data_IF_096124653039
#
_entry.id   IF_096124653039
#
_cell.length_a   1.000
_cell.length_b   1.000
_cell.length_c   1.000
_cell.angle_alpha   90.00
_cell.angle_beta   90.00
_cell.angle_gamma   90.00
#
_symmetry.space_group_name_H-M   'P 1'
#
loop_
_entity.id
_entity.type
_entity.pdbx_description
1 polymer ?
#
# COMPACT_ATOMS: atom_id res chain seq x y z
N UNK A 1 28.37 -2.34 -31.47
CA UNK A 1 27.70 -1.58 -31.52
C UNK A 1 25.95 -1.77 -32.18
N UNK A 2 24.88 -2.27 -31.76
CA UNK A 2 23.89 -2.19 -32.51
C UNK A 2 23.29 -3.32 -31.16
N UNK A 3 22.31 -2.27 -30.29
CA UNK A 3 21.56 -2.34 -29.30
C UNK A 3 21.29 -1.37 -29.14
N UNK A 4 20.71 -0.02 -30.36
CA UNK A 4 19.68 1.16 -29.61
C UNK A 4 18.98 1.11 -30.11
N UNK A 5 18.22 0.50 -31.20
CA UNK A 5 17.35 0.25 -32.18
C UNK A 5 15.69 -0.41 -31.77
N UNK A 6 15.90 -0.85 -30.60
CA UNK A 6 14.26 -1.75 -30.37
C UNK A 6 13.43 -0.85 -29.21
N UNK A 7 13.67 0.37 -28.82
CA UNK A 7 12.98 0.79 -27.88
C UNK A 7 12.23 1.89 -28.50
N UNK A 8 11.59 1.35 -29.37
CA UNK A 8 10.25 2.33 -30.24
C UNK A 8 9.41 2.11 -28.75
N UNK A 9 9.02 2.67 -27.90
CA UNK A 9 7.49 2.53 -27.67
C UNK A 9 6.38 3.23 -28.68
N UNK A 10 6.03 2.04 -29.21
CA UNK A 10 4.46 2.66 -29.92
C UNK A 10 3.35 3.11 -28.69
N UNK A 11 3.57 4.42 -27.79
CA UNK A 11 2.65 4.69 -27.35
C UNK A 11 1.69 5.72 -28.65
N UNK A 12 0.83 5.10 -29.02
CA UNK A 12 -0.53 4.84 -29.84
C UNK A 12 -1.05 6.37 -29.17
N UNK A 13 -0.49 7.40 -29.18
CA UNK A 13 -1.27 9.08 -28.85
C UNK A 13 -2.76 9.08 -30.16
N UNK A 14 -3.68 8.47 -29.51
CA UNK A 14 -4.88 8.97 -30.43
C UNK A 14 -5.26 10.57 -29.58
N UNK A 15 -5.33 11.24 -31.00
CA UNK A 15 -6.00 12.52 -30.42
C UNK A 15 -6.58 13.35 -29.05
N UNK A 16 -6.34 14.57 -28.73
CA UNK A 16 -6.22 15.51 -27.98
C UNK A 16 -7.23 15.36 -26.51
N UNK A 17 -8.23 13.91 -26.39
CA UNK A 17 -9.06 13.48 -25.13
C UNK A 17 -9.00 12.47 -24.98
N UNK A 18 -8.04 11.50 -25.54
CA UNK A 18 -8.58 10.30 -25.26
C UNK A 18 -7.49 9.68 -23.59
N UNK A 19 -7.89 9.36 -23.24
CA UNK A 19 -7.18 9.16 -21.72
C UNK A 19 -5.92 7.89 -22.35
N UNK A 20 -4.73 7.89 -21.87
CA UNK A 20 -3.87 6.82 -22.12
C UNK A 20 -4.12 5.68 -21.15
N UNK A 21 -4.47 4.28 -21.74
CA UNK A 21 -4.49 3.25 -20.73
C UNK A 21 -3.58 2.64 -21.48
N UNK A 22 -2.51 1.69 -20.22
CA UNK A 22 -1.87 0.70 -20.46
C UNK A 22 -2.26 -1.01 -20.36
N UNK A 23 -2.12 -1.35 -21.54
CA UNK A 23 -2.78 -2.59 -21.64
C UNK A 23 -1.71 -4.14 -20.67
N UNK A 24 -2.15 -4.33 -19.62
CA UNK A 24 -1.59 -5.55 -18.75
C UNK A 24 -0.83 -6.53 -18.83
N UNK A 25 -1.58 -6.83 -20.29
CA UNK A 25 -0.77 -8.22 -21.06
C UNK A 25 -0.04 -7.88 -22.24
N UNK A 26 0.25 -6.77 -22.34
CA UNK A 26 1.36 -6.31 -22.87
C UNK A 26 2.59 -6.31 -22.07
N UNK A 27 3.69 -6.88 -22.24
CA UNK A 27 5.09 -6.58 -21.65
C UNK A 27 5.37 -5.31 -21.79
N UNK A 28 5.52 -4.44 -22.36
CA UNK A 28 6.32 -3.65 -22.10
C UNK A 28 5.62 -2.67 -21.43
N UNK A 29 4.11 -2.37 -21.61
CA UNK A 29 3.22 -2.10 -20.71
C UNK A 29 3.51 -2.21 -19.38
N UNK A 30 3.21 -3.31 -19.00
CA UNK A 30 3.31 -3.60 -17.61
C UNK A 30 4.61 -3.48 -16.99
N UNK A 31 5.39 -3.56 -17.76
CA UNK A 31 6.92 -3.25 -17.33
C UNK A 31 7.25 -2.02 -16.86
N UNK A 32 6.87 -1.20 -17.43
CA UNK A 32 6.40 0.32 -17.43
C UNK A 32 5.49 0.56 -15.74
N UNK A 33 4.49 0.06 -15.68
CA UNK A 33 3.23 -0.42 -14.80
C UNK A 33 4.08 -0.74 -13.45
N UNK A 34 4.71 -2.01 -13.56
CA UNK A 34 5.87 -2.31 -12.49
C UNK A 34 6.73 -1.07 -12.15
N UNK A 35 7.79 -0.59 -12.76
CA UNK A 35 8.27 0.08 -12.96
C UNK A 35 8.15 1.52 -11.87
N UNK A 36 7.22 1.89 -12.19
CA UNK A 36 6.18 3.40 -12.01
C UNK A 36 5.88 2.61 -10.36
N UNK A 37 5.31 1.69 -9.66
CA UNK A 37 4.42 0.95 -8.80
C UNK A 37 6.29 1.08 -7.61
N UNK A 38 7.27 0.12 -8.18
CA UNK A 38 8.32 0.03 -7.48
C UNK A 38 8.81 1.43 -6.99
N UNK A 39 8.50 2.29 -8.02
CA UNK A 39 9.74 3.97 -7.33
C UNK A 39 8.32 4.54 -6.60
N UNK A 40 7.22 4.55 -6.73
CA UNK A 40 6.23 4.97 -5.72
C UNK A 40 6.52 4.22 -4.47
N UNK A 41 6.66 2.94 -4.38
CA UNK A 41 7.13 2.31 -3.08
C UNK A 41 8.49 2.91 -2.30
N UNK A 42 9.42 3.10 -3.38
CA UNK A 42 10.82 3.41 -2.91
C UNK A 42 10.42 4.89 -2.24
N UNK A 43 9.89 5.76 -2.63
CA UNK A 43 9.41 7.07 -2.50
C UNK A 43 8.70 7.05 -0.87
N UNK A 44 7.70 6.51 -0.68
CA UNK A 44 7.07 5.68 0.23
C UNK A 44 7.93 5.56 1.51
N UNK A 45 8.89 4.46 1.46
CA UNK A 45 9.57 3.98 2.02
C UNK A 45 10.28 5.13 2.88
N UNK A 46 11.46 6.21 2.30
CA UNK A 46 11.84 6.90 2.36
C UNK A 46 10.97 8.32 3.24
N UNK A 47 9.77 8.30 3.61
CA UNK A 47 8.56 9.40 3.41
C UNK A 47 8.31 10.13 2.69
N UNK A 48 8.73 10.16 1.77
CA UNK A 48 8.38 11.32 0.58
C UNK A 48 6.70 10.72 -0.28
N UNK A 49 5.68 10.95 0.83
CA UNK A 49 4.65 10.27 0.48
C UNK A 49 3.95 11.41 -0.86
N UNK A 50 4.32 12.57 -0.77
CA UNK A 50 3.77 13.41 -2.08
C UNK A 50 4.52 12.86 -3.38
N UNK A 51 5.41 12.67 -3.57
CA UNK A 51 5.60 12.17 -4.64
C UNK A 51 4.88 10.30 -4.84
N UNK A 52 5.00 9.70 -4.16
CA UNK A 52 5.07 8.62 -4.01
C UNK A 52 3.54 8.48 -4.18
N UNK A 53 2.34 9.37 -3.81
CA UNK A 53 0.74 9.43 -3.88
C UNK A 53 1.07 10.19 -5.82
N UNK A 54 1.96 11.46 -5.81
CA UNK A 54 1.59 11.53 -7.65
C UNK A 54 1.94 10.31 -8.58
N UNK A 55 3.31 9.85 -8.37
CA UNK A 55 2.87 8.17 -8.96
C UNK A 55 1.84 6.97 -9.10
N UNK A 56 1.41 7.24 -7.98
CA UNK A 56 0.08 5.86 -7.81
C UNK A 56 -0.82 6.51 -8.35
N UNK A 57 -1.18 7.57 -8.38
CA UNK A 57 -2.34 8.84 -9.37
C UNK A 57 -2.38 8.44 -10.75
N UNK A 58 -0.93 8.48 -11.04
CA UNK A 58 -0.41 8.29 -12.44
C UNK A 58 -0.46 6.81 -13.43
N UNK A 59 0.31 6.05 -12.13
CA UNK A 59 -0.50 4.84 -12.12
C UNK A 59 -2.05 4.12 -12.70
N UNK A 60 -2.88 4.61 -11.54
CA UNK A 60 -4.20 4.34 -11.30
C UNK A 60 -4.57 5.06 -12.71
N UNK A 61 -4.10 6.26 -13.13
CA UNK A 61 -4.83 6.87 -14.29
C UNK A 61 -4.14 5.65 -15.55
N UNK A 62 -3.07 5.22 -15.88
CA UNK A 62 -2.25 4.14 -17.00
C UNK A 62 -3.38 3.10 -16.91
N UNK A 63 -3.50 2.49 -15.55
CA UNK A 63 -4.36 1.10 -15.02
C UNK A 63 -5.51 1.33 -14.40
N UNK A 64 -6.54 1.71 -15.22
CA UNK A 64 -7.41 1.31 -13.91
C UNK A 64 -8.10 0.40 -13.72
N UNK A 65 -8.03 -0.54 -13.80
CA UNK A 65 -7.77 -2.15 -13.40
C UNK A 65 -7.26 -2.28 -12.29
N UNK A 66 -6.27 -1.40 -11.29
CA UNK A 66 -5.37 -1.83 -10.76
C UNK A 66 -4.81 -2.68 -10.23
N UNK A 67 -3.93 -3.49 -11.47
CA UNK A 67 -3.44 -4.89 -11.27
C UNK A 67 -2.46 -4.70 -10.17
N UNK A 68 -1.83 -3.64 -9.55
CA UNK A 68 -0.66 -3.78 -8.83
C UNK A 68 -0.82 -3.40 -7.23
N UNK A 69 -2.32 -2.79 -7.01
CA UNK A 69 -2.90 -2.66 -6.00
C UNK A 69 -3.08 -1.49 -5.30
N UNK A 70 -1.94 -0.57 -6.18
CA UNK A 70 -1.90 0.82 -6.30
C UNK A 70 -2.35 1.58 -4.82
N UNK A 71 -4.34 1.21 -5.18
CA UNK A 71 -5.43 2.57 -4.10
C UNK A 71 -4.63 2.09 -2.93
N UNK A 72 -3.73 0.85 -2.33
CA UNK A 72 -3.82 0.50 -1.27
C UNK A 72 -3.02 1.32 -0.54
N UNK A 73 -1.57 1.60 -1.49
CA UNK A 73 -0.05 2.66 -0.87
C UNK A 73 -0.80 3.80 -1.10
N UNK A 74 -1.55 4.58 -2.03
CA UNK A 74 -2.01 6.09 -2.29
C UNK A 74 -3.06 6.06 -0.98
N UNK A 75 -3.66 5.24 -0.61
CA UNK A 75 -4.63 5.44 0.73
C UNK A 75 -3.81 5.36 1.97
N UNK A 76 -2.64 4.88 2.25
CA UNK A 76 -1.56 5.01 3.31
C UNK A 76 -1.01 6.75 2.98
N UNK A 77 -0.40 7.12 1.79
CA UNK A 77 0.12 8.19 1.49
C UNK A 77 -0.99 9.47 1.55
N UNK A 78 -2.14 9.59 1.23
CA UNK A 78 -3.29 10.49 1.73
C UNK A 78 -3.72 10.55 3.30
N UNK A 79 -3.35 9.24 3.83
CA UNK A 79 -3.48 9.42 5.40
C UNK A 79 -2.29 10.26 6.01
N UNK A 80 -1.23 9.76 5.99
CA UNK A 80 0.16 10.45 6.00
C UNK A 80 0.20 12.04 5.80
N UNK A 81 -0.29 12.51 4.84
CA UNK A 81 -0.32 13.73 4.42
C UNK A 81 -1.63 14.45 4.92
N UNK A 82 -2.60 13.86 5.81
CA UNK A 82 -3.60 14.37 5.88
C UNK A 82 -4.63 15.15 4.91
N UNK A 83 -4.66 14.31 4.15
CA UNK A 83 -5.53 14.81 2.73
C UNK A 83 -7.22 13.92 2.59
N UNK A 84 -7.50 13.76 4.18
CA UNK A 84 -8.47 13.51 4.16
C UNK A 84 -10.03 13.10 3.06
N UNK A 85 -10.23 14.47 2.40
CA UNK A 85 -11.20 13.85 0.74
C UNK A 85 -10.77 12.95 0.05
N UNK A 86 -9.41 12.66 -0.59
CA UNK A 86 -8.59 11.88 -1.18
C UNK A 86 -8.78 10.46 -0.93
N UNK A 87 -8.37 10.39 0.26
CA UNK A 87 -8.55 9.38 1.10
C UNK A 87 -10.19 8.45 1.35
N UNK A 88 -11.11 9.26 1.59
CA UNK A 88 -12.49 8.88 1.49
C UNK A 88 -12.74 8.60 0.17
N UNK A 89 -11.85 8.83 -0.87
CA UNK A 89 -12.72 8.34 -1.84
C UNK A 89 -11.78 7.01 -2.45
N UNK A 90 -10.57 7.26 -2.06
CA UNK A 90 -9.65 5.85 -2.63
C UNK A 90 -9.82 5.04 -1.65
N UNK A 91 -10.14 4.78 -0.58
CA UNK A 91 -10.64 3.56 0.38
C UNK A 91 -11.24 2.86 -0.05
N UNK A 92 -12.45 3.27 -0.87
CA UNK A 92 -13.62 2.41 -1.35
C UNK A 92 -12.86 1.27 -2.60
N UNK A 93 -11.96 1.30 -3.13
CA UNK A 93 -10.95 0.36 -3.95
C UNK A 93 -10.08 -0.30 -3.01
N UNK A 94 -9.83 0.11 -2.07
CA UNK A 94 -8.55 -0.86 -0.86
C UNK A 94 -9.33 -1.82 -1.02
N UNK A 95 -9.40 -2.98 -1.48
CA UNK A 95 -9.68 -4.43 -1.47
C UNK A 95 -10.24 -4.38 0.47
N UNK A 96 -11.23 -5.27 0.23
CA UNK A 96 -11.37 -6.29 1.35
C UNK A 96 -11.05 -7.09 1.94
N UNK A 97 -9.99 -7.60 1.36
CA UNK A 97 -9.79 -9.04 1.79
C UNK A 97 -8.47 -8.75 2.16
N UNK A 98 -8.31 -7.64 2.34
CA UNK A 98 -6.12 -7.44 2.97
C UNK A 98 -6.55 -7.07 4.32
N UNK A 99 -5.36 -7.17 5.02
CA UNK A 99 -5.60 -6.49 6.30
C UNK A 99 -5.87 -5.05 6.47
N UNK A 100 -5.08 -4.61 5.15
CA UNK A 100 -4.58 -3.00 4.78
C UNK A 100 -5.90 -2.02 5.25
N UNK A 101 -6.96 -2.47 4.61
CA UNK A 101 -7.93 -1.65 4.34
C UNK A 101 -8.88 -1.21 5.84
N UNK A 102 -8.57 -2.51 6.47
CA UNK A 102 -8.90 -2.30 8.59
C UNK A 102 -7.89 -1.48 9.21
N UNK A 103 -6.78 -1.37 8.55
CA UNK A 103 -5.63 -1.03 9.35
C UNK A 103 -6.04 1.06 9.11
N UNK A 104 -5.95 1.24 7.54
CA UNK A 104 -6.32 2.54 7.26
C UNK A 104 -7.73 3.00 7.91
N UNK A 105 -8.91 1.96 7.77
CA UNK A 105 -9.67 2.62 8.44
C UNK A 105 -9.83 2.87 9.97
N UNK A 106 -8.94 1.87 10.84
CA UNK A 106 -8.48 2.29 12.35
C UNK A 106 -7.75 3.27 12.18
N UNK A 107 -7.16 3.76 11.52
CA UNK A 107 -5.93 5.04 11.82
C UNK A 107 -6.77 6.43 11.52
N UNK A 108 -7.40 6.42 10.20
CA UNK A 108 -7.99 7.27 9.95
C UNK A 108 -9.45 7.94 11.05
N UNK A 109 -9.72 6.53 11.12
CA UNK A 109 -10.76 6.63 12.58
C UNK A 109 -10.29 7.30 13.62
N UNK A 110 -9.18 6.92 14.75
CA UNK A 110 -8.27 7.30 15.42
C UNK A 110 -7.58 8.68 15.01
N UNK A 111 -7.16 9.38 13.87
CA UNK A 111 -6.88 10.53 13.81
C UNK A 111 -8.25 11.46 13.81
N UNK A 112 -9.50 11.09 13.28
CA UNK A 112 -10.54 12.13 13.17
C UNK A 112 -11.18 12.16 14.85
N UNK A 113 -10.81 11.14 15.63
CA UNK A 113 -12.17 10.92 16.51
C UNK A 113 -10.90 10.87 17.70
N UNK A 114 -9.38 10.55 18.04
CA UNK A 114 -8.86 10.53 18.98
C UNK A 114 -9.03 9.25 19.53
N UNK A 115 -9.80 8.42 19.09
CA UNK A 115 -9.89 6.95 19.46
C UNK A 115 -9.79 6.22 18.23
N UNK A 116 -10.24 4.61 18.58
CA UNK A 116 -10.14 3.56 18.05
C UNK A 116 -11.33 3.23 17.73
N UNK A 117 -12.42 3.40 16.20
CA UNK A 117 -13.27 2.89 16.03
C UNK A 117 -13.91 1.34 16.32
N UNK A 118 -14.51 1.03 17.12
CA UNK A 118 -14.76 -0.08 17.67
C UNK A 118 -14.90 -0.92 16.60
N UNK A 119 -16.20 -0.83 16.08
CA UNK A 119 -16.59 -2.01 14.69
C UNK A 119 -15.12 -2.22 13.86
N UNK A 120 -14.54 -1.27 13.19
CA UNK A 120 -13.43 -1.89 12.82
C UNK A 120 -12.09 -2.70 13.79
N UNK A 121 -12.39 -2.21 14.90
CA UNK A 121 -11.13 -2.78 15.75
C UNK A 121 -11.70 -4.60 16.07
N UNK A 122 -12.74 -4.75 16.24
CA UNK A 122 -13.79 -6.18 16.25
C UNK A 122 -13.16 -6.93 15.36
N UNK A 123 -13.47 -6.89 14.09
CA UNK A 123 -13.41 -6.83 12.85
C UNK A 123 -12.13 -7.28 12.93
N UNK A 124 -11.32 -6.47 13.22
CA UNK A 124 -9.79 -6.33 12.69
C UNK A 124 -9.02 -7.57 13.76
N UNK A 125 -9.54 -8.05 14.82
CA UNK A 125 -9.17 -8.56 15.92
C UNK A 125 -9.69 -10.22 15.21
N UNK A 126 -11.53 -10.63 15.13
CA UNK A 126 -11.69 -11.36 14.59
C UNK A 126 -11.23 -11.73 13.33
N UNK A 127 -10.98 -11.43 12.43
CA UNK A 127 -10.58 -11.52 10.61
C UNK A 127 -9.14 -11.57 10.52
N UNK A 128 -8.16 -11.21 11.12
CA UNK A 128 -6.74 -10.42 10.90
C UNK A 128 -6.45 -10.69 12.31
N UNK A 129 -6.78 -11.46 12.71
CA UNK A 129 -5.68 -11.76 14.23
C UNK A 129 -4.37 -12.06 13.92
N UNK A 130 -3.58 -12.24 13.33
CA UNK A 130 -2.41 -12.58 13.19
C UNK A 130 -1.44 -11.37 13.00
N UNK A 131 -2.33 -9.93 11.70
CA UNK A 131 -1.71 -8.85 11.88
C UNK A 131 -2.43 -8.07 12.86
N UNK A 132 -3.18 -8.47 13.47
CA UNK A 132 -3.85 -7.75 14.63
C UNK A 132 -2.67 -8.07 16.04
N UNK A 133 -2.39 -8.83 16.13
CA UNK A 133 -0.75 -9.76 16.90
C UNK A 133 0.35 -8.60 16.43
N UNK A 134 0.63 -8.69 15.21
CA UNK A 134 2.12 -8.31 15.16
C UNK A 134 1.63 -6.90 15.37
N UNK A 135 0.88 -5.99 15.08
CA UNK A 135 0.91 -4.44 15.50
C UNK A 135 0.66 -4.04 16.52
N UNK A 136 0.20 -5.43 17.41
CA UNK A 136 0.29 -4.75 19.01
C UNK A 136 1.82 -5.43 19.57
N UNK A 137 2.55 -6.14 19.34
CA UNK A 137 3.96 -6.49 19.32
C UNK A 137 4.73 -5.46 19.74
N UNK A 138 5.66 -5.90 21.13
CA UNK A 138 7.00 -4.77 20.84
C UNK A 138 7.93 -5.30 20.02
N UNK A 139 8.53 -5.90 19.37
CA UNK A 139 9.22 -6.90 18.14
C UNK A 139 9.14 -7.31 17.42
N UNK A 140 9.77 -6.88 16.24
CA UNK A 140 9.30 -6.79 14.69
C UNK A 140 10.60 -7.47 13.74
N UNK A 141 11.09 -8.80 14.71
CA UNK A 141 12.80 -9.51 14.01
C UNK A 141 12.39 -9.45 12.36
N UNK A 142 13.23 -9.16 11.68
CA UNK A 142 13.16 -9.27 10.31
C UNK A 142 14.55 -10.26 10.52
N UNK A 143 14.35 -11.69 10.92
CA UNK A 143 15.17 -12.39 11.35
C UNK A 143 14.72 -13.95 10.19
N UNK A 144 16.26 -14.90 10.21
CA UNK A 144 16.26 -15.64 8.92
C UNK A 144 15.13 -16.43 8.78
N UNK A 145 14.18 -16.78 10.17
CA UNK A 145 12.85 -17.53 9.97
C UNK A 145 11.89 -16.76 9.40
N UNK A 146 11.77 -15.43 9.53
CA UNK A 146 10.87 -14.48 8.62
C UNK A 146 11.34 -14.64 7.75
N UNK A 147 12.73 -14.34 7.07
CA UNK A 147 13.22 -14.01 5.94
C UNK A 147 12.64 -15.53 4.87
N UNK A 148 13.00 -16.68 5.80
CA UNK A 148 12.66 -18.13 4.67
C UNK A 148 11.07 -18.08 4.55
N UNK A 149 10.21 -17.62 5.83
CA UNK A 149 8.72 -17.70 5.22
C UNK A 149 8.22 -17.04 4.75
N UNK A 150 8.52 -15.89 4.54
CA UNK A 150 8.19 -14.84 3.31
C UNK A 150 8.55 -14.85 2.15
N UNK A 151 10.19 -15.58 1.71
CA UNK A 151 10.20 -15.89 0.63
C UNK A 151 9.42 -17.39 -0.26
N UNK A 152 9.07 -18.19 0.79
CA UNK A 152 8.35 -19.44 0.28
C UNK A 152 7.09 -19.09 -0.78
N UNK A 153 6.87 -20.07 -1.22
CA UNK A 153 5.86 -20.40 -2.28
C UNK A 153 4.37 -19.86 -1.80
N UNK A 154 4.29 -20.16 -0.45
CA UNK A 154 3.16 -19.94 0.42
C UNK A 154 3.48 -19.25 1.33
N UNK A 155 3.80 -18.00 1.56
CA UNK A 155 3.96 -17.40 2.89
C UNK A 155 3.14 -17.52 3.78
N UNK A 156 3.08 -17.37 4.93
CA UNK A 156 2.54 -17.92 6.55
C UNK A 156 1.78 -16.38 6.64
N UNK A 157 0.44 -16.25 7.37
CA UNK A 157 0.06 -15.37 7.78
C UNK A 157 0.63 -14.21 8.59
N UNK A 158 1.71 -15.00 9.46
CA UNK A 158 2.42 -14.64 10.53
C UNK A 158 3.58 -13.99 9.64
N UNK A 159 4.15 -13.92 8.72
CA UNK A 159 4.78 -13.61 7.61
C UNK A 159 4.34 -12.25 6.87
N UNK A 160 3.25 -12.95 5.91
CA UNK A 160 2.22 -11.44 5.49
C UNK A 160 2.29 -10.52 6.44
N UNK A 161 1.69 -10.88 8.02
CA UNK A 161 1.70 -9.32 8.86
C UNK A 161 2.89 -8.64 9.32
N UNK A 162 3.95 -9.57 9.59
CA UNK A 162 4.99 -8.87 9.14
C UNK A 162 5.84 -8.13 8.43
N UNK A 163 5.35 -8.42 7.21
CA UNK A 163 5.69 -7.89 6.01
C UNK A 163 5.28 -6.35 5.63
N UNK A 164 3.53 -6.51 6.25
CA UNK A 164 3.09 -5.56 6.27
C UNK A 164 3.45 -4.34 7.37
N UNK A 165 4.19 -4.78 8.30
CA UNK A 165 4.82 -4.50 9.77
C UNK A 165 5.83 -3.45 9.26
N UNK A 166 6.84 -4.13 8.74
CA UNK A 166 8.50 -3.84 8.41
C UNK A 166 8.16 -2.57 7.14
N UNK A 167 7.16 -3.18 6.23
CA UNK A 167 7.12 -1.64 4.89
C UNK A 167 6.31 -0.51 5.61
N UNK A 168 5.48 -0.57 6.60
CA UNK A 168 5.34 0.28 6.87
C UNK A 168 5.43 1.11 8.20
N UNK A 169 6.68 0.47 8.60
CA UNK A 169 7.43 1.04 10.24
C UNK A 169 7.52 2.26 10.04
N UNK A 170 8.06 2.64 8.88
CA UNK A 170 8.59 4.40 9.03
C UNK A 170 7.52 5.11 9.31
N UNK A 171 6.52 4.85 8.77
CA UNK A 171 5.46 5.76 8.75
C UNK A 171 4.28 5.13 10.33
N UNK A 172 4.78 4.30 11.31
CA UNK A 172 4.25 4.06 12.26
C UNK A 172 5.03 4.73 13.36
N UNK A 173 6.63 5.00 13.50
CA UNK A 173 7.33 5.75 14.07
C UNK A 173 6.96 7.52 14.04
N UNK A 174 6.17 7.49 12.70
CA UNK A 174 5.31 9.16 13.12
C UNK A 174 3.89 9.18 13.77
N UNK A 175 3.61 7.94 13.86
CA UNK A 175 2.21 7.62 14.64
C UNK A 175 2.02 7.10 15.66
N UNK A 176 3.20 7.12 16.80
CA UNK A 176 3.14 6.22 17.48
C UNK A 176 2.35 6.22 18.61
N UNK A 177 1.04 7.22 18.87
CA UNK A 177 0.28 7.59 19.52
C UNK A 177 -0.89 6.70 18.95
N UNK A 178 -1.04 6.35 17.70
CA UNK A 178 -1.90 5.30 17.21
C UNK A 178 -1.74 4.05 17.30
N UNK A 179 -0.35 3.13 17.24
CA UNK A 179 0.36 2.25 17.62
C UNK A 179 0.08 1.96 19.52
N UNK A 180 0.98 2.92 19.85
CA UNK A 180 0.00 2.88 21.29
C UNK A 180 -1.48 2.57 22.17
N UNK A 181 -2.45 3.22 20.89
CA UNK A 181 -3.98 2.83 21.05
C UNK A 181 -4.00 1.49 20.99
N UNK A 182 -3.89 0.52 19.55
CA UNK A 182 -3.71 -0.30 19.61
C UNK A 182 -3.25 -0.99 20.43
N UNK A 183 -2.11 -0.89 21.01
CA UNK A 183 -1.38 -2.04 22.09
C UNK A 183 -2.50 -1.60 23.27
N UNK A 184 -2.64 -0.84 23.70
CA UNK A 184 -3.72 -0.77 24.68
C UNK A 184 -4.86 -1.65 24.62
N UNK A 185 -5.42 -2.23 23.63
CA UNK A 185 -6.74 -2.74 23.32
C UNK A 185 -6.32 -4.56 23.58
N UNK A 186 -5.17 -4.72 23.42
CA UNK A 186 -4.24 -6.16 23.89
C UNK A 186 -5.06 -6.91 24.77
#
# INVERSE_FOLDING_TARGET
MKVRENLKLEIIVSSEDEEVILEWNHRNSRAVLELLHATAVDHFLIGDYELSAAQLELLMELDPEDHLEAATLLAFDYQAMDEQELFDEVINDVSDKHADRLILLLWAGFRREGRLPQGELKRFKERFAAYYREFTAEEHPADAAYLAAIESERPTVEAEARELWLRTESLWQQWLTFIEALKATR
#
